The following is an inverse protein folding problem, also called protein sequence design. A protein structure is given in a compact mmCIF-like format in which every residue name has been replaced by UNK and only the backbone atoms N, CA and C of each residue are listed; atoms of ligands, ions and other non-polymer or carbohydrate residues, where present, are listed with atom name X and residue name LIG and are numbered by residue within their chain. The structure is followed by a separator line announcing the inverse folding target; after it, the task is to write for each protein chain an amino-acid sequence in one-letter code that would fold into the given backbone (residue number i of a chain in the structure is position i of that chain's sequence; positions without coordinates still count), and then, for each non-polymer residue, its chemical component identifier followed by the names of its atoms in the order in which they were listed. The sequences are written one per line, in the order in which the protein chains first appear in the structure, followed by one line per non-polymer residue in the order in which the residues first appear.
data_IF_059758924397
#
_entry.id   IF_059758924397
#
_cell.length_a   1.000
_cell.length_b   1.000
_cell.length_c   1.000
_cell.angle_alpha   90.00
_cell.angle_beta   90.00
_cell.angle_gamma   90.00
#
_symmetry.space_group_name_H-M   'P 1'
#
loop_
_entity.id
_entity.type
_entity.pdbx_description
1 polymer ?
#
# COMPACT_ATOMS: atom_id res chain seq x y z
N UNK A 1 -18.41 16.17 7.74
CA UNK A 1 -17.77 15.36 7.39
C UNK A 1 -16.34 16.07 6.64
N UNK A 2 -14.67 15.49 7.11
CA UNK A 2 -13.95 16.12 6.46
C UNK A 2 -12.53 15.41 5.90
N UNK A 3 -12.32 15.75 4.92
CA UNK A 3 -11.14 15.19 4.45
C UNK A 3 -9.83 15.46 5.19
N UNK A 4 -8.87 14.69 5.41
CA UNK A 4 -7.29 14.78 6.06
C UNK A 4 -6.63 15.52 5.15
N UNK A 5 -6.48 15.32 3.65
CA UNK A 5 -5.70 15.84 2.34
C UNK A 5 -6.80 16.21 1.31
N UNK A 6 -6.05 16.76 0.39
CA UNK A 6 -6.73 16.92 -1.15
C UNK A 6 -7.01 15.88 -1.49
N UNK A 7 -8.52 15.53 -1.84
CA UNK A 7 -8.95 14.04 -1.74
C UNK A 7 -9.03 13.14 -3.00
N UNK A 8 -8.25 14.64 -4.05
CA UNK A 8 -7.80 13.80 -5.07
C UNK A 8 -6.28 13.43 -5.12
N UNK A 9 -5.62 13.52 -4.44
CA UNK A 9 -4.27 13.21 -3.99
C UNK A 9 -4.17 11.72 -3.27
N UNK A 10 -5.90 11.53 -2.36
CA UNK A 10 -5.59 10.48 -0.98
C UNK A 10 -5.40 9.23 -2.15
N UNK A 11 -4.71 8.34 -1.55
CA UNK A 11 -4.68 7.27 -2.11
C UNK A 11 -5.23 5.72 -1.21
N UNK A 12 -5.82 6.07 -0.36
CA UNK A 12 -6.45 5.45 0.80
C UNK A 12 -5.41 4.30 1.47
N UNK A 13 -4.56 4.91 1.79
CA UNK A 13 -2.92 3.54 1.97
C UNK A 13 -3.57 3.08 3.72
N UNK A 14 -4.34 3.70 4.25
CA UNK A 14 -4.81 3.03 5.10
C UNK A 14 -3.40 3.97 6.80
N UNK A 15 -2.78 4.36 6.52
CA UNK A 15 -2.05 4.78 7.98
C UNK A 15 -2.16 5.96 8.16
N UNK A 16 -3.46 6.66 8.04
CA UNK A 16 -4.88 7.62 8.92
C UNK A 16 -5.21 6.59 10.05
N UNK A 17 -6.29 5.73 9.35
CA UNK A 17 -6.62 5.15 10.11
C UNK A 17 -6.08 4.05 11.22
N UNK A 18 -5.03 3.84 11.02
CA UNK A 18 -4.00 2.43 11.53
C UNK A 18 -3.84 3.03 13.01
N UNK A 19 -3.63 4.87 12.57
CA UNK A 19 -2.75 5.33 14.13
C UNK A 19 -4.25 6.24 14.93
N UNK A 20 -4.79 6.21 14.65
CA UNK A 20 -6.40 6.59 14.99
C UNK A 20 -7.03 5.95 16.11
N UNK A 21 -6.20 6.36 17.42
CA UNK A 21 -7.58 5.87 18.78
C UNK A 21 -8.52 6.17 18.79
N UNK A 22 -9.12 6.69 18.03
CA UNK A 22 -10.58 6.71 18.26
C UNK A 22 -11.45 6.16 17.24
N UNK A 23 -10.50 5.56 15.83
CA UNK A 23 -11.93 5.43 14.83
C UNK A 23 -12.39 5.59 14.23
N UNK A 24 -12.01 7.28 14.11
CA UNK A 24 -12.75 8.26 13.56
C UNK A 24 -12.30 8.29 12.56
N UNK A 25 -11.58 7.86 12.00
CA UNK A 25 -11.26 8.04 10.39
C UNK A 25 -11.47 6.55 9.43
N UNK A 26 -12.18 6.14 8.57
CA UNK A 26 -12.82 5.43 7.43
C UNK A 26 -12.42 5.58 6.30
N UNK A 27 -12.81 4.54 5.41
CA UNK A 27 -12.66 4.35 3.77
C UNK A 27 -13.76 5.04 3.34
N UNK A 28 -13.94 5.68 1.94
CA UNK A 28 -15.27 6.19 1.54
C UNK A 28 -15.14 5.75 -0.19
N UNK A 29 -15.88 5.33 -0.52
CA UNK A 29 -15.63 5.31 -2.22
C UNK A 29 -16.08 6.49 -2.67
N UNK A 30 -15.15 6.78 -3.98
CA UNK A 30 -15.81 8.17 -4.94
C UNK A 30 -16.40 7.27 -6.11
N UNK A 31 -16.97 8.44 -6.56
CA UNK A 31 -18.15 7.52 -7.91
C UNK A 31 -17.05 7.23 -9.15
N UNK A 32 -15.86 7.03 -9.24
CA UNK A 32 -15.14 6.67 -10.07
C UNK A 32 -14.56 5.49 -9.74
N UNK A 33 -14.86 4.83 -8.25
CA UNK A 33 -14.58 3.36 -7.78
C UNK A 33 -13.11 3.63 -6.93
N UNK A 34 -12.57 4.86 -6.82
CA UNK A 34 -11.37 5.22 -5.83
C UNK A 34 -11.54 5.03 -4.48
N UNK A 35 -10.66 5.07 -4.05
CA UNK A 35 -11.05 5.29 -2.53
C UNK A 35 -10.62 6.55 -1.72
N UNK A 36 -10.92 7.35 -0.62
CA UNK A 36 -10.42 8.44 0.08
C UNK A 36 -10.75 8.06 1.31
N UNK A 37 -10.01 8.37 1.84
CA UNK A 37 -9.86 8.67 4.40
C UNK A 37 -11.17 9.49 4.16
N UNK A 38 -11.77 9.72 5.13
CA UNK A 38 -13.03 10.56 5.81
C UNK A 38 -12.70 10.61 7.09
N UNK A 39 -13.18 11.62 7.76
CA UNK A 39 -12.98 11.81 9.71
C UNK A 39 -14.27 12.17 9.92
N UNK A 40 -14.88 11.37 10.79
CA UNK A 40 -15.79 11.65 11.66
C UNK A 40 -15.44 12.78 12.76
N UNK A 41 -16.21 13.86 12.45
CA UNK A 41 -15.63 14.78 13.61
C UNK A 41 -16.17 14.76 14.87
N UNK A 42 -17.38 14.04 15.17
CA UNK A 42 -17.84 13.58 16.48
C UNK A 42 -17.23 13.22 17.28
N UNK A 43 -16.59 12.14 16.64
CA UNK A 43 -15.47 11.24 17.27
C UNK A 43 -13.78 11.60 17.72
N UNK A 44 -13.78 12.59 16.39
CA UNK A 44 -12.46 12.88 16.27
C UNK A 44 -11.99 14.27 17.73
N UNK A 45 -10.96 14.08 18.29
CA UNK A 45 -10.11 14.12 19.31
C UNK A 45 -9.48 15.85 18.91
N UNK A 46 -8.84 15.58 17.57
CA UNK A 46 -8.41 16.76 17.10
C UNK A 46 -6.87 16.58 17.73
N UNK A 47 -6.00 15.36 17.94
CA UNK A 47 -5.15 15.45 18.29
C UNK A 47 -3.48 15.28 16.89
N UNK A 48 -4.46 15.48 15.76
CA UNK A 48 -3.34 15.69 14.91
C UNK A 48 -2.10 14.78 14.36
N UNK A 49 -2.18 13.80 14.93
CA UNK A 49 -1.89 12.47 14.30
C UNK A 49 -1.76 12.04 12.98
N UNK A 50 -2.83 11.99 12.41
CA UNK A 50 -3.17 11.52 11.24
C UNK A 50 -2.92 12.35 9.91
N UNK A 51 -2.92 13.93 10.75
CA UNK A 51 -2.00 14.51 9.45
C UNK A 51 -0.35 14.60 9.34
N UNK A 52 0.29 14.47 10.44
CA UNK A 52 1.51 14.37 10.55
C UNK A 52 2.00 13.29 9.76
N UNK A 53 1.16 12.00 9.92
CA UNK A 53 1.70 10.84 9.20
C UNK A 53 1.47 10.84 7.38
N UNK A 54 0.49 11.66 7.28
CA UNK A 54 -0.10 11.96 5.80
C UNK A 54 1.38 12.32 4.82
N UNK A 55 1.82 11.33 3.75
CA UNK A 55 2.88 11.59 3.06
C UNK A 55 2.14 12.86 2.06
N UNK A 56 0.91 12.79 1.81
CA UNK A 56 0.41 13.98 0.95
C UNK A 56 0.72 15.28 1.83
N UNK A 57 0.74 15.43 2.56
CA UNK A 57 0.22 16.76 3.42
C UNK A 57 1.74 17.34 3.92
N UNK A 58 2.87 16.55 3.31
CA UNK A 58 4.53 16.93 3.32
C UNK A 58 5.09 16.73 2.15
N UNK A 59 6.26 17.66 1.91
CA UNK A 59 6.94 17.59 0.97
C UNK A 59 8.14 16.21 1.44
N UNK A 60 8.61 15.64 0.68
CA UNK A 60 9.56 14.17 0.96
C UNK A 60 10.70 14.96 -0.24
N UNK A 61 11.76 14.69 0.67
CA UNK A 61 13.24 15.02 -0.38
C UNK A 61 13.21 14.06 -0.95
N UNK A 62 13.74 14.06 -2.04
CA UNK A 62 14.41 13.39 -2.86
C UNK A 62 15.39 12.71 -3.41
N UNK A 63 15.57 11.32 -3.20
CA UNK A 63 16.80 11.12 -3.66
C UNK A 63 17.33 10.73 -5.15
N UNK A 64 18.55 10.92 -6.13
CA UNK A 64 18.42 11.04 -7.47
C UNK A 64 18.92 9.32 -7.43
N UNK A 65 18.62 8.56 -8.35
CA UNK A 65 19.39 7.23 -8.37
C UNK A 65 20.42 7.54 -9.07
N UNK A 66 21.70 6.86 -8.89
CA UNK A 66 22.87 6.34 -9.51
C UNK A 66 22.41 6.17 -10.49
N UNK A 67 21.80 5.00 -10.82
CA UNK A 67 21.29 4.07 -11.97
C UNK A 67 20.01 3.77 -11.61
N UNK A 68 19.35 3.67 -13.03
CA UNK A 68 17.88 2.82 -12.94
C UNK A 68 17.71 1.60 -14.01
N UNK A 69 17.29 0.74 -13.65
CA UNK A 69 16.61 -0.53 -14.43
C UNK A 69 15.28 -0.82 -14.66
N UNK A 70 14.70 -1.06 -15.49
CA UNK A 70 13.34 -1.67 -16.08
C UNK A 70 13.14 -3.07 -16.57
N UNK A 71 12.45 -4.21 -16.12
CA UNK A 71 11.89 -4.87 -16.66
C UNK A 71 10.66 -5.27 -16.18
N UNK A 72 10.16 -6.17 -16.78
CA UNK A 72 8.86 -6.77 -16.53
C UNK A 72 8.56 -8.22 -17.03
N UNK A 73 7.90 -8.86 -16.58
CA UNK A 73 8.01 -10.98 -16.96
C UNK A 73 7.45 -10.50 -18.08
N UNK A 74 8.18 -11.73 -19.09
CA UNK A 74 8.12 -12.11 -20.37
C UNK A 74 6.82 -13.32 -20.01
N UNK A 75 6.13 -13.47 -19.07
CA UNK A 75 4.95 -14.48 -18.98
C UNK A 75 3.85 -13.76 -19.54
N UNK A 76 3.11 -13.38 -20.57
CA UNK A 76 2.14 -12.69 -20.94
C UNK A 76 1.23 -12.46 -19.71
N UNK A 77 0.59 -13.48 -19.64
CA UNK A 77 -0.47 -13.76 -18.30
C UNK A 77 -0.31 -12.94 -17.15
N UNK A 78 1.16 -12.95 -16.22
CA UNK A 78 1.87 -12.38 -15.05
C UNK A 78 1.86 -10.67 -15.34
N UNK A 79 2.52 -10.43 -16.42
CA UNK A 79 2.57 -9.09 -16.95
C UNK A 79 1.29 -8.26 -17.55
N UNK A 80 0.39 -8.86 -17.91
CA UNK A 80 -0.59 -7.67 -17.77
C UNK A 80 -1.66 -8.17 -17.00
N UNK A 81 -1.66 -8.92 -16.02
CA UNK A 81 -2.57 -8.84 -14.83
C UNK A 81 -1.22 -8.32 -13.41
N UNK A 82 -0.66 -8.20 -13.43
CA UNK A 82 0.43 -7.45 -12.17
C UNK A 82 0.84 -5.93 -12.29
N UNK A 83 0.53 -5.17 -11.32
CA UNK A 83 0.90 -3.72 -11.35
C UNK A 83 2.05 -3.56 -11.75
N UNK A 84 3.25 -4.44 -11.58
CA UNK A 84 4.57 -4.11 -11.66
C UNK A 84 5.09 -4.85 -13.59
N UNK A 85 4.23 -5.01 -13.74
CA UNK A 85 4.33 -6.13 -14.90
C UNK A 85 4.87 -7.23 -15.06
N UNK A 86 5.18 -8.07 -13.45
CA UNK A 86 5.50 -9.01 -13.02
C UNK A 86 6.45 -9.26 -13.04
N UNK A 87 7.09 -8.02 -12.43
CA UNK A 87 8.93 -8.37 -12.08
C UNK A 87 8.94 -8.76 -10.54
N UNK A 88 7.98 -8.25 -9.19
CA UNK A 88 7.91 -8.96 -8.17
C UNK A 88 8.02 -10.31 -8.05
N UNK A 89 6.84 -10.80 -9.30
CA UNK A 89 6.78 -12.11 -9.10
C UNK A 89 8.19 -12.94 -9.89
N UNK A 90 8.72 -12.74 -11.55
CA UNK A 90 10.50 -13.15 -11.02
C UNK A 90 10.86 -13.00 -10.34
N UNK A 91 11.63 -12.28 -9.30
CA UNK A 91 12.43 -12.08 -8.63
C UNK A 91 12.15 -13.31 -7.40
N UNK A 92 10.40 -13.03 -6.74
CA UNK A 92 10.49 -14.13 -5.91
C UNK A 92 10.60 -15.78 -6.37
N UNK A 93 10.33 -15.54 -7.57
CA UNK A 93 10.54 -17.40 -8.60
C UNK A 93 11.81 -17.56 -8.34
N UNK A 94 12.64 -16.54 -9.05
CA UNK A 94 14.28 -16.64 -8.74
C UNK A 94 14.95 -16.68 -7.37
N UNK A 95 14.29 -15.88 -6.19
CA UNK A 95 14.28 -16.45 -4.77
C UNK A 95 14.44 -17.79 -4.60
N UNK A 96 13.08 -18.29 -4.94
CA UNK A 96 12.65 -19.61 -4.02
C UNK A 96 13.91 -20.72 -5.21
N UNK A 97 14.15 -20.34 -6.65
CA UNK A 97 15.02 -21.32 -6.77
C UNK A 97 16.61 -20.70 -6.55
N UNK A 98 16.83 -20.36 -5.74
CA UNK A 98 18.53 -19.72 -5.33
C UNK A 98 18.50 -19.82 -3.74
N UNK A 99 16.87 -21.02 -3.32
CA UNK A 99 17.09 -20.77 -1.71
C UNK A 99 16.92 -20.20 -0.69
N UNK A 100 17.01 -18.19 -1.38
CA UNK A 100 16.73 -17.26 -0.76
C UNK A 100 15.37 -17.20 0.31
N UNK A 101 15.78 -16.01 1.45
CA UNK A 101 14.90 -15.88 2.12
C UNK A 101 14.55 -14.79 1.48
N UNK A 102 12.63 -14.99 1.48
CA UNK A 102 11.81 -14.18 1.28
C UNK A 102 10.44 -14.00 2.53
N UNK A 103 9.17 -12.96 2.20
CA UNK A 103 8.71 -12.64 2.89
C UNK A 103 7.34 -11.93 2.09
N UNK A 104 6.21 -12.21 2.51
CA UNK A 104 5.28 -11.61 1.32
C UNK A 104 3.71 -11.60 2.53
N UNK A 105 2.82 -11.00 1.81
CA UNK A 105 1.61 -10.56 2.41
C UNK A 105 0.52 -11.35 1.21
N UNK A 106 -0.63 -12.25 2.47
CA UNK A 106 -1.42 -12.23 1.62
C UNK A 106 -3.09 -11.61 1.78
N UNK A 107 -3.21 -10.80 1.19
CA UNK A 107 -4.72 -9.61 1.28
C UNK A 107 -5.70 -10.76 0.97
N UNK A 108 -6.76 -10.80 1.85
CA UNK A 108 -8.06 -11.10 1.28
C UNK A 108 -9.12 -10.18 1.88
N UNK A 109 -10.29 -10.90 1.78
CA UNK A 109 -11.33 -9.61 1.64
C UNK A 109 -11.65 -9.71 3.23
N UNK A 110 -10.72 -9.90 4.15
CA UNK A 110 -11.10 -10.03 5.59
C UNK A 110 -10.27 -10.40 6.59
N UNK A 111 -8.88 -10.95 5.98
CA UNK A 111 -7.84 -10.68 7.22
C UNK A 111 -6.60 -10.29 5.99
N UNK A 112 -5.54 -9.02 6.85
CA UNK A 112 -4.58 -9.51 6.37
C UNK A 112 -3.47 -10.52 7.16
N UNK A 113 -2.75 -11.40 6.05
CA UNK A 113 -2.02 -12.47 6.80
C UNK A 113 -0.67 -12.18 6.46
N UNK A 114 0.38 -11.66 6.84
CA UNK A 114 1.36 -12.37 6.93
C UNK A 114 1.87 -13.78 6.75
N UNK A 115 2.38 -13.64 5.21
CA UNK A 115 2.87 -15.05 5.43
C UNK A 115 4.69 -14.69 5.16
N UNK A 116 5.27 -15.62 5.56
CA UNK A 116 7.09 -16.10 5.66
C UNK A 116 7.14 -17.08 5.28
N UNK A 117 7.51 -17.28 3.84
CA UNK A 117 8.16 -18.10 3.15
C UNK A 117 9.34 -18.76 3.53
N UNK A 118 9.58 -19.83 3.38
CA UNK A 118 11.17 -20.63 3.04
C UNK A 118 11.50 -21.65 2.33
N UNK A 119 11.02 -21.87 1.63
CA UNK A 119 11.09 -23.44 0.62
C UNK A 119 10.15 -24.31 1.07
N UNK A 120 9.04 -24.48 1.97
CA UNK A 120 7.64 -24.47 2.54
C UNK A 120 6.99 -23.55 1.89
N UNK A 121 6.12 -23.68 0.34
CA UNK A 121 5.00 -23.31 0.66
C UNK A 121 4.01 -24.97 1.09
N UNK A 122 3.86 -24.68 2.38
CA UNK A 122 2.13 -25.42 3.04
C UNK A 122 1.03 -24.79 3.22
#
# INVERSE_FOLDING_TARGET
MRSLCDKDKCTACGACENLCTQNAIYRQENIDGSWHMEINEKMCVNCGRCSNVCPNNRRTDLNRPLQAYAAWSLNEKMHSTAASGGIASELYSYAVEQKMHFAGVLMNEYKHRCTRGTNKIK
#
